data_IF_952326221702
#
_entry.id   IF_952326221702
#
_cell.length_a   1.000
_cell.length_b   1.000
_cell.length_c   1.000
_cell.angle_alpha   90.00
_cell.angle_beta   90.00
_cell.angle_gamma   90.00
#
_symmetry.space_group_name_H-M   'P 1'
#
loop_
_entity.id
_entity.type
_entity.pdbx_description
1 polymer ?
#
# COMPACT_ATOMS: atom_id res chain seq x y z
N UNK A 1 10.57 33.68 -12.40
CA UNK A 1 11.19 32.56 -13.09
C UNK A 1 11.74 31.22 -12.50
N UNK A 2 10.80 30.28 -13.30
CA UNK A 2 10.66 28.64 -13.61
C UNK A 2 10.72 27.88 -12.04
N UNK A 3 9.80 27.52 -11.39
CA UNK A 3 9.42 26.01 -12.15
C UNK A 3 7.95 25.00 -11.32
N UNK A 4 7.73 25.12 -12.18
CA UNK A 4 6.38 24.04 -12.58
C UNK A 4 5.31 23.35 -11.45
N UNK A 5 4.05 23.93 -11.56
CA UNK A 5 3.34 23.60 -10.98
C UNK A 5 2.93 22.03 -11.43
N UNK A 6 3.50 20.98 -10.50
CA UNK A 6 3.62 19.73 -11.11
C UNK A 6 2.05 19.32 -10.20
N UNK A 7 1.14 18.53 -10.68
CA UNK A 7 0.05 16.77 -10.81
C UNK A 7 -0.09 16.53 -9.51
N UNK A 8 -1.01 17.38 -8.90
CA UNK A 8 -2.42 16.62 -8.33
C UNK A 8 -1.90 14.74 -8.47
N UNK A 9 -1.42 14.12 -7.70
CA UNK A 9 -1.47 12.62 -8.10
C UNK A 9 -2.72 12.20 -7.39
N UNK A 10 -4.16 12.11 -8.43
CA UNK A 10 -5.54 11.57 -8.16
C UNK A 10 -4.84 10.47 -8.32
N UNK A 11 -4.69 9.06 -7.78
CA UNK A 11 -4.54 8.07 -7.88
C UNK A 11 -6.12 7.76 -7.51
N UNK A 12 -6.86 7.95 -8.50
CA UNK A 12 -8.05 7.01 -8.09
C UNK A 12 -8.48 5.61 -9.02
N UNK A 13 -7.94 4.18 -7.94
CA UNK A 13 -8.75 2.93 -8.55
C UNK A 13 -9.97 2.48 -8.35
N UNK A 14 -10.12 3.03 -9.15
CA UNK A 14 -11.65 2.50 -9.36
C UNK A 14 -11.62 1.14 -10.02
N UNK A 15 -12.52 0.39 -9.67
CA UNK A 15 -12.99 -0.94 -10.52
C UNK A 15 -12.35 -2.41 -9.80
N UNK A 16 -10.98 -2.90 -10.81
CA UNK A 16 -10.39 -4.16 -10.79
C UNK A 16 -9.40 -5.23 -9.66
N UNK A 17 -9.05 -4.21 -8.96
CA UNK A 17 -8.39 -4.95 -8.06
C UNK A 17 -8.42 -4.43 -6.43
N UNK A 18 -9.72 -4.10 -6.08
CA UNK A 18 -9.88 -4.18 -4.65
C UNK A 18 -10.14 -6.16 -4.29
N UNK A 19 -8.94 -6.30 -3.36
CA UNK A 19 -9.24 -7.80 -2.55
C UNK A 19 -10.21 -8.09 -1.51
N UNK A 20 -11.09 -6.37 -1.54
CA UNK A 20 -11.89 -6.78 -0.96
C UNK A 20 -13.35 -5.75 -1.39
N UNK A 21 -14.33 -7.15 -2.06
CA UNK A 21 -15.34 -7.00 -2.16
C UNK A 21 -16.57 -6.15 -1.55
N UNK A 22 -16.25 -5.92 -0.39
CA UNK A 22 -17.22 -4.87 0.18
C UNK A 22 -16.75 -3.30 0.11
N UNK A 23 -15.61 -2.77 -0.68
CA UNK A 23 -15.14 -1.72 -1.07
C UNK A 23 -15.53 -0.99 -2.60
N UNK A 24 -16.53 0.12 -2.84
CA UNK A 24 -17.16 0.83 -3.64
C UNK A 24 -15.90 1.62 -4.36
N UNK A 25 -15.44 2.64 -3.50
CA UNK A 25 -14.33 3.51 -4.06
C UNK A 25 -13.16 3.41 -2.73
N UNK A 26 -11.91 3.25 -3.55
CA UNK A 26 -11.33 3.77 -2.24
C UNK A 26 -10.27 4.49 -3.40
N UNK A 27 -9.55 5.78 -2.48
CA UNK A 27 -8.53 6.93 -3.17
C UNK A 27 -7.69 7.42 -2.42
N UNK A 28 -6.48 7.88 -2.25
CA UNK A 28 -5.96 9.08 -1.87
C UNK A 28 -5.35 10.35 -2.71
N UNK A 29 -5.24 11.31 -1.77
CA UNK A 29 -4.68 12.30 -2.29
C UNK A 29 -4.04 12.91 -1.17
N UNK A 30 -2.35 14.21 -1.80
CA UNK A 30 -1.78 14.46 -0.84
C UNK A 30 -1.66 16.14 -1.72
N UNK A 31 -2.82 17.03 -0.31
CA UNK A 31 -3.38 18.35 -0.87
C UNK A 31 -1.71 19.08 -1.42
N UNK A 32 -0.57 19.18 -0.75
CA UNK A 32 0.88 19.50 -0.96
C UNK A 32 1.81 19.02 -0.90
N UNK A 33 2.93 18.64 -1.95
CA UNK A 33 4.26 17.93 -1.09
C UNK A 33 4.81 18.44 -0.39
N UNK A 34 5.04 19.45 0.27
CA UNK A 34 5.93 20.21 1.23
C UNK A 34 4.89 19.99 2.48
N UNK A 35 4.07 19.51 2.39
CA UNK A 35 3.09 18.93 3.89
C UNK A 35 2.70 17.36 3.46
N UNK A 36 3.75 16.48 4.55
CA UNK A 36 3.59 14.98 4.89
C UNK A 36 2.02 15.05 5.30
N UNK A 37 1.19 15.51 4.67
CA UNK A 37 -0.25 14.81 5.11
C UNK A 37 -0.88 14.48 4.00
N UNK A 38 -1.71 12.48 3.94
CA UNK A 38 -2.54 12.10 3.25
C UNK A 38 -3.53 12.26 3.37
N UNK A 39 -4.97 12.51 2.55
CA UNK A 39 -6.59 12.06 2.97
C UNK A 39 -6.52 10.97 2.18
N UNK A 40 -7.12 9.90 3.16
CA UNK A 40 -7.64 8.77 2.17
C UNK A 40 -8.82 9.07 2.16
N UNK A 41 -9.87 8.27 0.90
CA UNK A 41 -11.70 8.37 0.86
C UNK A 41 -11.62 6.83 1.09
N UNK A 42 -12.47 5.83 1.83
CA UNK A 42 -12.69 5.29 1.69
C UNK A 42 -14.40 4.96 1.45
N UNK A 43 -15.14 4.44 0.58
CA UNK A 43 -16.54 4.33 0.59
C UNK A 43 -16.88 2.85 0.47
N UNK A 44 -17.78 2.05 1.50
CA UNK A 44 -17.96 0.64 1.44
C UNK A 44 -19.66 0.52 0.97
N UNK A 45 -19.10 -0.38 0.47
CA UNK A 45 -21.18 -0.73 -0.16
C UNK A 45 -21.97 -0.87 1.25
N UNK A 46 -23.45 -0.77 1.05
CA UNK A 46 -24.56 -0.76 2.74
C UNK A 46 -24.32 -2.24 3.11
N UNK A 47 -23.88 -2.06 4.54
CA UNK A 47 -23.44 -2.96 5.50
C UNK A 47 -22.47 -3.50 6.01
N UNK A 48 -21.43 -2.97 5.32
CA UNK A 48 -20.36 -3.55 5.30
C UNK A 48 -19.54 -2.31 6.14
N UNK A 49 -18.42 -1.84 7.61
CA UNK A 49 -18.10 -0.85 8.19
C UNK A 49 -16.84 -0.41 7.36
N UNK A 50 -16.77 0.89 6.50
CA UNK A 50 -15.26 0.99 5.99
C UNK A 50 -14.25 1.36 6.84
N UNK A 51 -14.28 1.15 8.13
CA UNK A 51 -12.97 0.92 9.09
C UNK A 51 -12.48 -0.60 9.26
N UNK A 52 -13.38 -1.11 9.02
CA UNK A 52 -13.06 -2.85 9.47
C UNK A 52 -12.67 -3.14 7.96
N UNK A 53 -12.73 -2.85 6.85
CA UNK A 53 -12.35 -2.87 6.09
C UNK A 53 -10.56 -2.17 5.33
N UNK A 54 -10.40 -0.98 6.28
CA UNK A 54 -9.11 -0.79 6.17
C UNK A 54 -8.17 -1.46 6.93
N UNK A 55 -8.83 -1.63 8.39
CA UNK A 55 -7.87 -2.31 9.07
C UNK A 55 -7.46 -3.89 8.34
N UNK A 56 -7.89 -4.31 7.54
CA UNK A 56 -8.29 -5.69 7.12
C UNK A 56 -6.98 -5.50 5.84
N UNK A 57 -7.32 -4.92 5.24
CA UNK A 57 -6.38 -4.29 4.25
C UNK A 57 -4.78 -3.64 4.63
N UNK A 58 -4.97 -3.47 5.47
CA UNK A 58 -3.49 -2.87 6.16
C UNK A 58 -2.77 -3.71 6.88
N UNK A 59 -3.50 -4.78 7.21
CA UNK A 59 -3.09 -6.13 8.13
C UNK A 59 -2.66 -6.89 7.43
N UNK A 60 -3.33 -7.01 5.81
CA UNK A 60 -3.04 -7.88 4.16
C UNK A 60 -1.63 -7.28 3.73
N UNK A 61 -1.20 -5.77 3.93
CA UNK A 61 0.12 -4.94 4.07
C UNK A 61 1.17 -5.68 4.50
N UNK A 62 0.61 -5.51 5.90
CA UNK A 62 1.72 -5.90 6.70
C UNK A 62 1.89 -7.40 6.22
N UNK A 63 1.63 -8.31 6.35
CA UNK A 63 1.83 -9.54 6.38
C UNK A 63 2.61 -9.87 4.79
N UNK A 64 2.42 -9.49 3.62
CA UNK A 64 2.67 -9.27 1.87
C UNK A 64 4.40 -8.58 2.91
N UNK A 65 4.81 -7.34 3.61
CA UNK A 65 5.94 -7.42 4.01
C UNK A 65 6.56 -7.91 4.49
N UNK A 66 6.15 -8.68 5.60
CA UNK A 66 6.81 -9.76 6.03
C UNK A 66 7.62 -11.26 5.53
N UNK A 67 6.41 -11.28 4.12
CA UNK A 67 6.51 -12.40 3.90
C UNK A 67 7.74 -12.47 2.71
N UNK A 68 8.06 -11.12 2.36
CA UNK A 68 9.02 -10.38 1.51
C UNK A 68 10.46 -10.59 2.40
N UNK A 69 10.33 -10.33 3.89
CA UNK A 69 11.39 -10.21 4.08
C UNK A 69 11.88 -11.39 4.88
N UNK A 70 11.11 -12.27 4.72
CA UNK A 70 11.37 -13.49 5.34
C UNK A 70 11.90 -14.38 3.67
N UNK A 71 11.64 -14.21 2.82
CA UNK A 71 12.01 -14.92 1.89
C UNK A 71 13.04 -14.07 1.38
N UNK A 72 13.63 -12.91 1.73
CA UNK A 72 14.78 -12.25 1.51
C UNK A 72 15.65 -12.97 2.48
N UNK A 73 15.01 -12.85 3.70
CA UNK A 73 16.55 -13.24 4.57
C UNK A 73 16.79 -15.20 4.61
N UNK A 74 16.01 -15.81 4.23
CA UNK A 74 15.99 -17.06 4.24
C UNK A 74 17.41 -17.13 3.01
N UNK A 75 17.46 -16.57 1.84
CA UNK A 75 18.18 -16.94 0.72
C UNK A 75 19.41 -15.74 0.59
N UNK A 76 19.53 -14.93 1.84
CA UNK A 76 20.51 -14.21 2.64
C UNK A 76 21.68 -15.29 3.00
N UNK A 77 20.75 -15.91 4.45
CA UNK A 77 21.27 -17.17 5.08
C UNK A 77 22.05 -17.63 4.18
N UNK A 78 21.42 -18.73 2.90
CA UNK A 78 22.08 -19.92 2.15
C UNK A 78 23.05 -19.12 1.26
N UNK A 79 22.87 -18.03 1.02
CA UNK A 79 24.07 -17.49 0.43
C UNK A 79 25.57 -17.40 1.24
N UNK A 80 25.46 -16.61 2.23
CA UNK A 80 26.06 -16.55 3.36
C UNK A 80 26.99 -17.63 3.97
N UNK A 81 26.04 -19.15 3.96
CA UNK A 81 26.91 -20.38 4.28
C UNK A 81 27.33 -21.24 2.90
N UNK A 82 26.82 -20.77 2.01
CA UNK A 82 27.73 -21.34 0.37
C UNK A 82 28.88 -20.17 0.47
N UNK A 83 29.00 -18.99 0.36
CA UNK A 83 30.47 -17.96 -0.01
C UNK A 83 31.00 -18.88 1.74
N UNK A 84 30.95 -19.05 2.91
CA UNK A 84 31.65 -19.58 4.06
C UNK A 84 32.89 -20.44 3.91
N UNK A 85 32.18 -21.29 2.77
CA UNK A 85 32.64 -22.58 2.20
C UNK A 85 33.53 -22.45 1.23
N UNK A 86 33.94 -21.73 0.83
CA UNK A 86 34.69 -21.37 -0.24
C UNK A 86 36.26 -20.58 0.47
#
# INVERSE_FOLDING_TARGET
MTTAAKKLDVFSTTSDYSKTPDVEFCGYTIPHPSEPKMHVRLQSRQGAPADEALRSGLTDLRNVSKHIEDAYRKELQAFKRKSRKK
#
